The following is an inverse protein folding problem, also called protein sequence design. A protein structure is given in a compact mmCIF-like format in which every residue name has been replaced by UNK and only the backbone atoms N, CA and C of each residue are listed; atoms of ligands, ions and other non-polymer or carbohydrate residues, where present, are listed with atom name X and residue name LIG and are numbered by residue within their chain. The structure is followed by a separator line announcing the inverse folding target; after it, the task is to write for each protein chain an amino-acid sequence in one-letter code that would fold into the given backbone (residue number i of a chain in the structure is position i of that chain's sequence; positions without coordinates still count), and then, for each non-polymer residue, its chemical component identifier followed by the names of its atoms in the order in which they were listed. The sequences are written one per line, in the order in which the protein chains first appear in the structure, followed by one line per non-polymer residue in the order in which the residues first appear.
data_IF_269222925753
#
_entry.id   IF_269222925753
#
_cell.length_a   1.000
_cell.length_b   1.000
_cell.length_c   1.000
_cell.angle_alpha   90.00
_cell.angle_beta   90.00
_cell.angle_gamma   90.00
#
_symmetry.space_group_name_H-M   'P 1'
#
loop_
_entity.id
_entity.type
_entity.pdbx_description
1 polymer ?
#
# COMPACT_ATOMS: atom_id res chain seq x y z
N UNK A 1 11.82 6.11 1.93
CA UNK A 1 12.71 7.11 1.77
C UNK A 1 14.28 6.58 1.43
N UNK A 2 14.65 7.86 0.82
CA UNK A 2 16.27 7.66 0.22
C UNK A 2 17.45 8.74 0.68
N UNK A 3 18.14 8.63 1.62
CA UNK A 3 18.98 9.21 2.36
C UNK A 3 18.12 10.30 2.50
N UNK A 4 16.88 10.12 3.98
CA UNK A 4 16.23 11.11 4.68
C UNK A 4 14.44 12.14 3.59
N UNK A 5 15.40 11.97 2.41
CA UNK A 5 14.06 12.32 1.03
C UNK A 5 13.19 11.20 0.92
N UNK A 6 11.86 12.13 0.55
CA UNK A 6 10.68 11.33 0.18
C UNK A 6 11.12 11.03 -1.45
N UNK A 7 11.04 10.06 -1.80
CA UNK A 7 11.12 9.41 -3.30
C UNK A 7 10.18 9.79 -4.48
N UNK A 8 8.70 9.49 -3.72
CA UNK A 8 7.65 10.05 -4.36
C UNK A 8 6.48 10.58 -3.57
N UNK A 9 6.04 11.39 -3.22
CA UNK A 9 4.63 11.64 -2.88
C UNK A 9 3.73 12.52 -3.69
N UNK A 10 2.41 12.48 -3.15
CA UNK A 10 1.35 13.47 -4.16
C UNK A 10 0.08 12.79 -3.17
N UNK A 11 -0.72 14.16 -3.70
CA UNK A 11 -1.96 14.36 -3.02
C UNK A 11 -2.84 14.26 -4.61
N UNK A 12 -3.92 13.08 -4.20
CA UNK A 12 -4.57 13.20 -5.42
C UNK A 12 -6.27 12.86 -5.53
N UNK A 13 -7.19 13.51 -6.30
CA UNK A 13 -8.60 13.28 -5.63
C UNK A 13 -8.67 11.61 -6.02
N UNK A 14 -9.27 10.40 -5.30
CA UNK A 14 -9.72 9.49 -5.28
C UNK A 14 -11.02 9.14 -6.45
N UNK A 15 -11.00 8.57 -7.39
CA UNK A 15 -11.71 8.30 -8.36
C UNK A 15 -13.16 7.97 -7.72
N UNK A 16 -13.50 7.11 -6.62
CA UNK A 16 -14.46 6.40 -6.32
C UNK A 16 -14.84 7.40 -4.68
N UNK A 17 -16.19 7.27 -4.34
CA UNK A 17 -16.71 7.82 -3.12
C UNK A 17 -16.11 6.97 -1.95
N UNK A 18 -15.63 7.39 -0.77
CA UNK A 18 -15.05 6.30 0.29
C UNK A 18 -16.18 7.33 1.31
N UNK A 19 -17.27 6.03 1.91
CA UNK A 19 -17.68 5.84 3.33
C UNK A 19 -17.29 6.40 4.56
N UNK A 20 -15.93 6.17 4.66
CA UNK A 20 -15.34 6.65 5.80
C UNK A 20 -14.02 6.84 5.62
N UNK A 21 -13.32 7.51 6.66
CA UNK A 21 -11.43 7.51 6.18
C UNK A 21 -10.79 6.62 6.51
N UNK A 22 -11.24 5.68 7.30
CA UNK A 22 -10.48 4.56 6.96
C UNK A 22 -10.71 3.70 5.61
N UNK A 23 -11.76 3.94 4.76
CA UNK A 23 -11.73 3.35 3.38
C UNK A 23 -11.14 4.00 2.66
N UNK A 24 -11.30 5.81 2.49
CA UNK A 24 -10.08 6.20 1.75
C UNK A 24 -8.18 6.13 1.87
N UNK A 25 -7.92 5.62 3.20
CA UNK A 25 -6.61 5.09 3.86
C UNK A 25 -6.85 3.87 2.81
N UNK A 26 -7.54 2.99 3.07
CA UNK A 26 -7.77 1.52 2.72
C UNK A 26 -7.55 1.63 1.25
N UNK A 27 -7.80 2.71 0.27
CA UNK A 27 -7.92 2.84 -0.87
C UNK A 27 -6.32 3.33 -1.07
N UNK A 28 -6.28 4.33 -0.80
CA UNK A 28 -4.74 5.12 -0.63
C UNK A 28 -3.45 4.23 -0.77
N UNK A 29 -3.49 3.19 0.78
CA UNK A 29 -2.84 2.29 1.05
C UNK A 29 -2.64 1.27 -0.22
N UNK A 30 -3.99 1.04 -1.13
CA UNK A 30 -3.20 -0.01 -1.63
C UNK A 30 -2.68 0.91 -3.03
N UNK A 31 -2.91 1.97 -3.33
CA UNK A 31 -1.94 2.66 -4.22
C UNK A 31 -0.49 2.76 -4.09
N UNK A 32 -0.52 3.25 -2.67
CA UNK A 32 0.95 2.96 -2.05
C UNK A 32 1.71 2.16 -2.27
N UNK A 33 0.89 0.79 -1.95
CA UNK A 33 1.64 -0.66 -2.05
C UNK A 33 2.04 -0.84 -3.65
N UNK A 34 1.22 -0.45 -4.53
CA UNK A 34 1.87 -0.71 -5.94
C UNK A 34 2.99 0.13 -6.57
N UNK A 35 2.59 1.64 -6.23
CA UNK A 35 3.76 2.18 -6.20
C UNK A 35 4.89 2.21 -5.46
N UNK A 36 5.15 1.80 -4.51
CA UNK A 36 6.16 1.20 -3.69
C UNK A 36 6.82 0.09 -4.13
N UNK A 37 5.89 -1.23 -4.52
CA UNK A 37 6.70 -2.19 -5.02
C UNK A 37 7.27 -1.79 -6.55
N UNK A 38 6.88 -1.28 -7.28
CA UNK A 38 7.26 -0.70 -8.57
C UNK A 38 9.09 0.42 -8.54
N UNK A 39 9.15 1.08 -7.90
CA UNK A 39 9.94 1.69 -7.10
C UNK A 39 10.79 0.63 -6.62
N UNK A 40 10.34 -0.21 -5.86
CA UNK A 40 11.22 -0.96 -5.47
C UNK A 40 11.70 -2.18 -6.03
N UNK A 41 10.88 -2.65 -6.79
CA UNK A 41 11.75 -3.30 -7.67
C UNK A 41 12.96 -2.97 -8.98
N UNK A 42 12.39 -2.13 -8.84
CA UNK A 42 14.08 -0.78 -10.09
C UNK A 42 14.95 -0.49 -9.22
N UNK A 43 14.56 -0.26 -7.95
CA UNK A 43 15.69 -0.34 -6.83
C UNK A 43 16.66 -1.30 -6.56
N UNK A 44 15.79 -2.49 -6.73
CA UNK A 44 16.88 -3.74 -6.38
C UNK A 44 17.24 -4.17 -7.93
N UNK A 45 17.04 -3.54 -9.22
CA UNK A 45 17.92 -4.11 -10.38
C UNK A 45 19.15 -3.09 -10.44
N UNK A 46 19.03 -1.78 -10.07
CA UNK A 46 20.03 -1.38 -10.26
C UNK A 46 21.01 -1.96 -9.30
N UNK A 47 20.49 -2.08 -7.70
CA UNK A 47 21.69 -2.86 -6.57
C UNK A 47 22.01 -3.89 -7.23
N UNK A 48 21.18 -4.42 -7.94
CA UNK A 48 21.89 -5.92 -8.41
C UNK A 48 23.39 -5.57 -9.02
N UNK A 49 23.08 -4.82 -10.26
CA UNK A 49 24.18 -4.07 -11.09
C UNK A 49 25.28 -3.67 -10.40
N UNK A 50 24.65 -3.30 -9.43
CA UNK A 50 26.36 -2.55 -8.36
C UNK A 50 26.72 -4.14 -7.37
N UNK A 51 26.28 -5.36 -7.24
CA UNK A 51 26.47 -6.56 -6.50
C UNK A 51 26.15 -5.74 -5.22
N UNK A 52 25.23 -4.92 -4.99
CA UNK A 52 24.45 -4.66 -3.69
C UNK A 52 23.17 -5.35 -3.76
N UNK A 53 22.94 -5.89 -2.04
CA UNK A 53 21.45 -6.43 -1.92
C UNK A 53 20.59 -5.49 -1.92
N UNK A 54 19.51 -5.49 -2.26
CA UNK A 54 17.83 -4.81 -2.37
C UNK A 54 17.67 -4.66 -0.66
N UNK A 55 17.31 -3.23 -0.64
CA UNK A 55 16.20 -3.78 1.13
C UNK A 55 15.29 -3.66 1.01
N UNK A 56 14.66 -4.07 2.16
CA UNK A 56 13.45 -4.54 2.25
C UNK A 56 12.11 -3.74 2.04
N UNK A 57 10.99 -3.77 1.20
CA UNK A 57 9.96 -2.86 1.58
C UNK A 57 9.07 -2.68 2.55
N UNK A 58 9.47 -1.90 3.41
CA UNK A 58 8.44 -1.43 4.72
C UNK A 58 7.41 -0.38 4.29
N UNK A 59 6.26 -0.89 4.59
CA UNK A 59 5.03 0.00 4.39
C UNK A 59 4.16 0.54 5.59
N UNK A 60 4.05 1.39 5.64
CA UNK A 60 3.62 2.46 7.28
C UNK A 60 2.13 2.53 6.93
N UNK A 61 1.49 2.29 8.07
CA UNK A 61 -0.10 2.74 8.18
C UNK A 61 -0.28 3.47 10.01
N UNK A 62 -1.03 4.75 9.85
CA UNK A 62 -1.46 5.24 11.21
C UNK A 62 -2.77 4.59 11.60
N UNK A 63 -4.13 4.58 10.65
CA UNK A 63 -5.20 4.39 11.00
C UNK A 63 -4.78 2.61 11.22
N UNK A 64 -5.24 2.23 12.38
CA UNK A 64 -5.22 1.37 13.39
C UNK A 64 -6.45 0.84 12.66
N UNK A 65 -7.73 1.34 12.01
CA UNK A 65 -8.85 0.65 11.48
C UNK A 65 -8.56 0.05 9.92
N UNK A 66 -7.67 1.15 9.47
CA UNK A 66 -7.42 0.38 7.58
C UNK A 66 -7.07 -0.61 7.90
N UNK A 67 -5.60 -0.63 9.67
CA UNK A 67 -4.79 -2.18 9.11
C UNK A 67 -5.44 -3.26 9.60
N UNK A 68 -6.51 -3.04 10.47
CA UNK A 68 -7.26 -3.73 10.73
C UNK A 68 -8.35 -4.82 9.45
N UNK A 69 -8.95 -3.68 8.64
CA UNK A 69 -9.82 -4.37 6.59
C UNK A 69 -8.18 -5.43 6.43
N UNK A 70 -6.95 -4.78 6.06
CA UNK A 70 -6.19 -5.39 5.77
C UNK A 70 -6.01 -6.91 6.47
N UNK A 71 -5.95 -7.26 7.59
CA UNK A 71 -5.70 -8.52 8.21
C UNK A 71 -7.17 -9.35 8.44
N UNK A 72 -8.51 -8.68 8.02
CA UNK A 72 -9.64 -9.57 8.38
C UNK A 72 -10.16 -9.21 7.21
N UNK A 73 -11.11 -10.13 6.34
CA UNK A 73 -11.72 -10.14 5.66
C UNK A 73 -13.31 -9.83 5.85
N UNK A 74 -13.10 -10.46 6.82
CA UNK A 74 -14.45 -11.12 7.62
C UNK A 74 -15.43 -9.34 8.13
N UNK A 75 -14.97 -8.01 7.58
CA UNK A 75 -15.59 -6.89 8.08
C UNK A 75 -17.58 -7.03 7.18
N UNK A 76 -18.46 -7.34 7.61
CA UNK A 76 -19.85 -7.89 7.84
C UNK A 76 -20.10 -6.76 6.84
N UNK A 77 -20.47 -6.61 6.29
CA UNK A 77 -21.41 -6.10 4.54
C UNK A 77 -20.65 -4.47 4.79
N UNK A 78 -20.24 -3.71 5.72
CA UNK A 78 -19.55 -2.54 5.63
C UNK A 78 -18.46 -2.07 4.78
N UNK A 79 -17.86 -3.12 4.03
CA UNK A 79 -16.97 -2.93 3.20
C UNK A 79 -16.76 -3.56 1.90
N UNK A 80 -17.59 -4.07 2.02
CA UNK A 80 -18.38 -4.87 0.50
C UNK A 80 -18.70 -3.87 -0.50
N UNK A 81 -18.78 -2.58 -0.68
CA UNK A 81 -18.95 -1.81 -1.23
C UNK A 81 -17.30 -1.22 -1.83
N UNK A 82 -16.28 -1.46 -1.00
CA UNK A 82 -15.43 -1.42 -2.19
C UNK A 82 -14.61 -2.10 -2.98
N UNK A 83 -14.74 -1.38 -3.89
CA UNK A 83 -13.90 -2.39 -4.99
C UNK A 83 -13.12 -3.46 -4.77
N UNK A 84 -13.10 -4.76 -5.61
CA UNK A 84 -12.34 -5.78 -5.15
C UNK A 84 -11.05 -5.29 -5.71
N UNK A 85 -10.89 -4.46 -6.51
CA UNK A 85 -8.96 -4.16 -6.69
C UNK A 85 -8.31 -3.66 -5.89
N UNK A 86 -9.04 -3.07 -4.80
CA UNK A 86 -7.86 -2.65 -3.74
C UNK A 86 -8.27 -3.84 -2.55
N UNK A 87 -8.85 -4.88 -2.81
CA UNK A 87 -8.37 -5.47 -1.65
C UNK A 87 -7.17 -6.96 -1.87
N UNK A 88 -6.32 -6.57 -3.11
CA UNK A 88 -4.97 -7.27 -3.36
C UNK A 88 -4.32 -7.20 -2.16
N UNK A 89 -4.15 -5.94 -1.09
CA UNK A 89 -3.73 -5.60 -0.35
C UNK A 89 -3.73 -6.87 1.41
N UNK A 90 -4.61 -7.22 1.26
CA UNK A 90 -4.75 -8.22 1.95
C UNK A 90 -3.28 -9.27 1.65
N UNK A 91 -3.80 -9.11 0.55
CA UNK A 91 -2.34 -10.70 -0.32
C UNK A 91 -1.62 -10.61 0.41
N UNK A 92 -1.16 -9.26 -0.03
CA UNK A 92 0.15 -8.46 -0.23
C UNK A 92 1.03 -8.28 1.94
N UNK A 93 0.02 -8.13 2.38
CA UNK A 93 0.38 -8.47 3.76
C UNK A 93 0.31 -9.72 4.02
N UNK A 94 -0.48 -10.75 3.65
CA UNK A 94 -0.09 -12.22 3.94
C UNK A 94 1.16 -12.80 3.77
N UNK A 95 1.66 -11.88 2.30
CA UNK A 95 2.64 -12.43 1.57
C UNK A 95 3.97 -11.85 2.35
N UNK A 96 3.77 -11.14 3.78
CA UNK A 96 5.41 -10.51 3.84
C UNK A 96 5.34 -9.46 3.16
#
# INVERSE_FOLDING_TARGET
MLMGAPVSWGSKKQSSVSLSTSEAEYIALSLAIQEGKWIHRLLCEILAATNETGPELKIREDNQSCIKMTKNPMNHGRAKHIDIKYHHIRDEVKRG
#
